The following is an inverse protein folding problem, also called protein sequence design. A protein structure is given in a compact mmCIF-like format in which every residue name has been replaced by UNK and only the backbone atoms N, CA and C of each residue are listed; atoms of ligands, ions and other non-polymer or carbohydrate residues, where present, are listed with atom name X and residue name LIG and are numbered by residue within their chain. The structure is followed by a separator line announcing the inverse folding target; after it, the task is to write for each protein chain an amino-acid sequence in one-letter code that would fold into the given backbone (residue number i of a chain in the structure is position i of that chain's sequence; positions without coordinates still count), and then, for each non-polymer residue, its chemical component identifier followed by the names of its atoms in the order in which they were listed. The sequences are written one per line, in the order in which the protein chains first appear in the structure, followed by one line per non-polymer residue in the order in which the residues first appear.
data_IF_536694787141
#
_entry.id   IF_536694787141
#
_cell.length_a   1.000
_cell.length_b   1.000
_cell.length_c   1.000
_cell.angle_alpha   90.00
_cell.angle_beta   90.00
_cell.angle_gamma   90.00
#
_symmetry.space_group_name_H-M   'P 1'
#
loop_
_entity.id
_entity.type
_entity.pdbx_description
1 polymer ?
#
# COMPACT_ATOMS: atom_id res chain seq x y z
N UNK A 1 14.82 -22.75 7.05
CA UNK A 1 13.70 -23.32 5.76
C UNK A 1 14.16 -22.02 5.30
N UNK A 2 13.66 -22.27 3.95
CA UNK A 2 14.04 -20.63 2.85
C UNK A 2 12.82 -19.97 2.52
N UNK A 3 13.08 -18.74 3.09
CA UNK A 3 11.88 -17.44 2.90
C UNK A 3 11.38 -17.55 0.82
N UNK A 4 10.52 -16.88 1.17
CA UNK A 4 9.97 -16.60 -0.35
C UNK A 4 10.69 -16.18 -0.89
N UNK A 5 10.81 -16.21 -2.63
CA UNK A 5 11.87 -15.40 -3.82
C UNK A 5 10.94 -13.96 -3.93
N UNK A 6 12.14 -12.86 -3.63
CA UNK A 6 11.42 -11.58 -4.46
C UNK A 6 11.90 -11.79 -5.59
N UNK A 7 11.24 -10.24 -6.15
CA UNK A 7 11.40 -10.19 -7.56
C UNK A 7 12.04 -8.94 -8.08
N UNK A 8 13.40 -8.61 -9.08
CA UNK A 8 13.57 -7.27 -9.01
C UNK A 8 13.05 -6.86 -10.40
N UNK A 9 12.41 -5.18 -10.62
CA UNK A 9 12.40 -4.71 -11.95
C UNK A 9 13.96 -4.04 -12.60
N UNK A 10 13.67 -4.00 -14.27
CA UNK A 10 14.73 -3.98 -14.99
C UNK A 10 14.93 -2.27 -14.57
N UNK A 11 14.65 -1.39 -14.01
CA UNK A 11 15.24 -0.25 -13.66
C UNK A 11 16.25 -0.39 -12.41
N UNK A 12 15.99 -1.40 -11.47
CA UNK A 12 17.18 -1.34 -10.28
C UNK A 12 18.27 -2.15 -11.12
N UNK A 13 18.38 -2.67 -12.27
CA UNK A 13 19.68 -3.39 -13.13
C UNK A 13 20.09 -2.67 -13.33
N UNK A 14 19.57 -1.74 -14.02
CA UNK A 14 19.90 -0.56 -15.31
C UNK A 14 21.00 0.27 -14.04
N UNK A 15 20.50 0.28 -13.09
CA UNK A 15 21.14 1.71 -12.15
C UNK A 15 22.37 0.70 -11.71
N UNK A 16 22.40 -0.36 -11.48
CA UNK A 16 23.50 -1.70 -10.97
C UNK A 16 24.27 -1.70 -11.80
N UNK A 17 24.28 -1.20 -13.72
CA UNK A 17 24.73 -1.69 -14.40
C UNK A 17 25.77 0.06 -14.98
N UNK A 18 24.83 0.66 -14.45
CA UNK A 18 25.30 1.77 -14.90
C UNK A 18 25.91 2.77 -13.73
N UNK A 19 26.57 1.80 -12.90
CA UNK A 19 27.58 2.65 -11.24
C UNK A 19 26.62 3.14 -10.66
N UNK A 20 25.09 3.89 -10.61
CA UNK A 20 24.58 4.53 -10.20
C UNK A 20 24.09 4.51 -8.55
N UNK A 21 23.91 3.14 -8.80
CA UNK A 21 23.53 3.21 -7.05
C UNK A 21 24.41 1.62 -6.52
N UNK A 22 25.62 2.58 -5.66
CA UNK A 22 26.73 1.45 -5.36
C UNK A 22 26.48 -0.11 -4.33
N UNK A 23 24.91 1.23 -3.57
CA UNK A 23 24.66 0.35 -2.35
C UNK A 23 23.29 -0.85 -2.98
N UNK A 24 22.73 -1.30 -3.90
CA UNK A 24 21.51 -1.78 -4.41
C UNK A 24 22.83 -3.22 -4.40
N UNK A 25 23.88 -3.39 -5.00
CA UNK A 25 24.70 -4.64 -4.63
C UNK A 25 24.43 -5.23 -3.20
N UNK A 26 24.60 -4.28 -2.41
CA UNK A 26 24.79 -4.63 -0.89
C UNK A 26 23.42 -5.22 -0.94
N UNK A 27 22.35 -4.63 -0.45
CA UNK A 27 21.09 -4.50 -0.62
C UNK A 27 20.88 -6.21 -1.37
N UNK A 28 20.77 -6.15 -2.51
CA UNK A 28 20.55 -7.60 -2.51
C UNK A 28 21.38 -8.81 -2.44
N UNK A 29 22.53 -8.63 -1.68
CA UNK A 29 23.39 -9.26 -1.35
C UNK A 29 22.77 -9.92 0.20
N UNK A 30 21.90 -8.57 1.15
CA UNK A 30 21.43 -8.91 2.45
C UNK A 30 20.32 -9.57 1.93
N UNK A 31 19.42 -9.38 0.95
CA UNK A 31 18.38 -10.32 0.94
C UNK A 31 18.61 -11.76 0.62
N UNK A 32 19.50 -12.00 -0.22
CA UNK A 32 19.73 -13.53 -0.21
C UNK A 32 20.45 -13.99 1.40
N UNK A 33 21.17 -13.13 2.02
CA UNK A 33 21.75 -13.41 3.45
C UNK A 33 20.70 -13.93 4.10
N UNK A 34 19.65 -12.93 4.11
CA UNK A 34 18.49 -13.54 4.77
C UNK A 34 17.18 -14.79 4.23
N UNK A 35 18.06 -15.41 3.03
CA UNK A 35 17.63 -16.48 2.76
C UNK A 35 16.49 -16.90 2.12
N UNK A 36 16.17 -15.21 1.19
CA UNK A 36 15.14 -15.33 -0.14
C UNK A 36 16.37 -15.31 -1.27
N UNK A 37 15.16 -16.31 -2.78
CA UNK A 37 16.12 -16.28 -3.68
C UNK A 37 15.30 -14.95 -4.41
N UNK A 38 16.31 -14.32 -5.32
CA UNK A 38 16.22 -13.02 -6.20
C UNK A 38 15.99 -13.58 -7.40
N UNK A 39 14.90 -12.88 -8.10
CA UNK A 39 14.44 -13.27 -9.16
C UNK A 39 13.94 -12.08 -9.98
N UNK A 40 14.17 -12.52 -11.37
CA UNK A 40 13.26 -11.77 -12.15
C UNK A 40 12.74 -12.40 -13.34
N UNK A 41 11.66 -11.91 -14.03
CA UNK A 41 10.98 -12.22 -14.91
C UNK A 41 11.74 -12.35 -16.02
N UNK A 42 11.01 -13.16 -17.13
CA UNK A 42 11.52 -13.18 -18.35
C UNK A 42 11.70 -12.17 -19.38
N UNK A 43 10.28 -11.35 -18.65
CA UNK A 43 9.87 -9.68 -19.64
C UNK A 43 10.91 -8.90 -19.26
N UNK A 44 11.75 -8.92 -17.68
CA UNK A 44 12.70 -8.09 -17.06
C UNK A 44 14.49 -8.12 -17.75
N UNK A 45 14.36 -9.87 -17.96
CA UNK A 45 15.58 -10.32 -18.72
C UNK A 45 15.82 -9.42 -19.98
N UNK A 46 14.46 -9.83 -21.02
CA UNK A 46 14.70 -9.27 -22.04
C UNK A 46 14.78 -8.01 -22.21
N UNK A 47 14.23 -7.21 -21.16
CA UNK A 47 14.22 -5.52 -21.37
C UNK A 47 15.84 -5.34 -21.35
N UNK A 48 16.32 -6.16 -20.20
CA UNK A 48 17.65 -5.29 -19.53
C UNK A 48 19.02 -6.26 -20.50
N UNK A 49 18.88 -7.37 -20.98
CA UNK A 49 19.50 -7.71 -21.80
C UNK A 49 19.71 -7.64 -23.43
N UNK A 50 18.30 -6.94 -23.87
CA UNK A 50 17.99 -6.88 -25.61
C UNK A 50 17.17 -5.96 -25.50
N UNK A 51 17.43 -4.58 -24.47
CA UNK A 51 17.21 -3.41 -25.30
C UNK A 51 17.76 -2.92 -26.58
N UNK A 52 16.72 -1.50 -27.03
CA UNK A 52 16.14 -1.65 -27.80
C UNK A 52 18.07 -0.28 -29.28
N UNK A 53 18.95 -0.73 -28.28
CA UNK A 53 20.40 0.15 -28.30
C UNK A 53 21.63 -0.97 -28.08
N UNK A 54 21.22 -1.92 -27.95
CA UNK A 54 22.56 -3.15 -27.33
C UNK A 54 23.31 -3.06 -28.65
N UNK A 55 24.65 -3.06 -28.18
CA UNK A 55 25.76 -4.28 -28.76
C UNK A 55 25.92 -5.62 -28.25
N UNK A 56 26.67 -6.19 -28.73
CA UNK A 56 27.14 -7.55 -28.10
C UNK A 56 28.09 -7.56 -27.41
N UNK A 57 28.44 -6.75 -27.11
CA UNK A 57 29.67 -6.07 -25.88
C UNK A 57 28.62 -5.88 -24.60
N UNK A 58 27.36 -4.66 -24.95
CA UNK A 58 26.58 -4.24 -24.33
C UNK A 58 26.06 -5.66 -23.39
N UNK A 59 25.09 -6.42 -23.97
CA UNK A 59 24.61 -7.53 -23.86
C UNK A 59 25.60 -8.43 -22.51
N UNK A 60 26.53 -8.46 -23.29
CA UNK A 60 27.55 -9.72 -22.17
C UNK A 60 27.84 -9.00 -21.22
N UNK A 61 28.13 -7.79 -21.03
CA UNK A 61 28.22 -6.40 -19.50
C UNK A 61 26.95 -6.82 -18.44
N UNK A 62 25.79 -6.65 -19.26
CA UNK A 62 24.76 -7.12 -18.57
C UNK A 62 24.56 -8.38 -18.44
N UNK A 63 24.83 -9.51 -18.93
CA UNK A 63 24.76 -10.65 -18.64
C UNK A 63 25.79 -10.84 -16.92
N UNK A 64 27.26 -10.12 -17.02
CA UNK A 64 28.01 -10.28 -16.38
C UNK A 64 27.34 -9.67 -14.96
N UNK A 65 25.97 -8.70 -15.26
CA UNK A 65 25.55 -8.11 -13.71
C UNK A 65 24.95 -9.21 -13.21
N UNK A 66 23.78 -9.91 -14.12
CA UNK A 66 23.04 -10.69 -13.62
C UNK A 66 23.78 -11.92 -12.65
N UNK A 67 25.19 -12.79 -13.45
CA UNK A 67 26.07 -13.23 -12.97
C UNK A 67 26.18 -13.30 -11.58
N UNK A 68 26.64 -11.85 -11.24
CA UNK A 68 27.66 -11.25 -10.80
C UNK A 68 26.66 -11.17 -9.17
N UNK A 69 25.16 -10.47 -9.71
CA UNK A 69 24.27 -10.82 -8.69
C UNK A 69 23.54 -12.37 -7.98
N UNK A 70 23.68 -12.90 -8.95
CA UNK A 70 22.97 -14.08 -8.82
C UNK A 70 21.61 -14.43 -8.93
N UNK A 71 21.22 -13.50 -9.43
CA UNK A 71 19.94 -13.24 -10.05
C UNK A 71 19.53 -14.22 -10.67
N UNK A 72 18.09 -14.86 -10.65
CA UNK A 72 17.82 -15.95 -11.61
C UNK A 72 16.29 -15.82 -12.19
N UNK A 73 16.58 -15.89 -13.35
CA UNK A 73 15.11 -15.90 -14.71
C UNK A 73 14.08 -17.07 -13.87
N UNK A 74 12.94 -16.47 -13.29
CA UNK A 74 12.10 -16.80 -13.21
C UNK A 74 10.96 -17.69 -13.82
N UNK A 75 10.87 -19.29 -13.70
CA UNK A 75 10.38 -19.81 -14.57
C UNK A 75 9.22 -20.83 -14.31
N UNK A 76 8.42 -20.46 -13.45
CA UNK A 76 7.46 -20.77 -12.27
C UNK A 76 6.25 -20.51 -12.70
N UNK A 77 6.12 -18.88 -13.32
CA UNK A 77 4.79 -18.52 -14.56
C UNK A 77 4.12 -19.82 -15.19
N UNK A 78 4.59 -20.53 -15.94
CA UNK A 78 4.48 -21.38 -16.94
C UNK A 78 3.52 -22.25 -16.20
N UNK A 79 3.39 -22.40 -14.88
CA UNK A 79 2.43 -23.84 -14.31
C UNK A 79 1.40 -23.15 -14.27
N UNK A 80 0.62 -21.80 -14.48
CA UNK A 80 -0.29 -21.05 -14.39
C UNK A 80 -1.31 -21.37 -15.79
N UNK A 81 -1.96 -20.99 -16.24
CA UNK A 81 -2.83 -21.24 -17.70
C UNK A 81 -2.96 -19.77 -17.79
N UNK A 82 -2.08 -20.16 -19.25
CA UNK A 82 -2.08 -18.46 -19.97
C UNK A 82 -3.19 -17.73 -20.03
N UNK A 83 -4.18 -18.51 -20.43
CA UNK A 83 -5.41 -17.80 -20.31
C UNK A 83 -5.56 -16.47 -18.90
N UNK A 84 -5.31 -17.39 -17.70
CA UNK A 84 -5.14 -16.36 -16.06
C UNK A 84 -4.24 -15.45 -16.59
N UNK A 85 -2.93 -15.68 -17.09
CA UNK A 85 -1.89 -14.35 -17.24
C UNK A 85 -2.47 -13.88 -17.36
N UNK A 86 -3.23 -13.63 -18.98
CA UNK A 86 -3.04 -12.85 -19.51
C UNK A 86 -4.89 -12.21 -19.19
N UNK A 87 -5.52 -12.49 -18.31
CA UNK A 87 -6.41 -11.78 -17.29
C UNK A 87 -6.33 -11.15 -16.54
N UNK A 88 -4.62 -11.69 -15.53
CA UNK A 88 -4.30 -10.44 -15.00
C UNK A 88 -3.81 -9.13 -15.34
N UNK A 89 -3.06 -9.77 -16.52
CA UNK A 89 -2.29 -8.39 -17.85
C UNK A 89 -3.47 -7.47 -18.11
N UNK A 90 -4.36 -7.97 -18.49
CA UNK A 90 -5.27 -7.05 -18.83
C UNK A 90 -6.09 -6.44 -17.81
N UNK A 91 -6.92 -7.15 -16.71
CA UNK A 91 -6.77 -6.22 -15.53
C UNK A 91 -6.08 -5.16 -15.36
N UNK A 92 -4.77 -5.33 -15.34
CA UNK A 92 -3.15 -4.51 -14.96
C UNK A 92 -3.55 -3.24 -16.25
N UNK A 93 -3.31 -3.33 -17.00
CA UNK A 93 -3.90 -2.58 -17.99
C UNK A 93 -5.14 -1.28 -17.86
N UNK A 94 -6.05 -2.58 -17.97
CA UNK A 94 -7.09 -1.49 -17.89
C UNK A 94 -7.33 -0.49 -16.72
N UNK A 95 -6.57 -1.18 -15.37
CA UNK A 95 -6.12 0.21 -14.55
C UNK A 95 -5.04 1.07 -14.49
N UNK A 96 -4.64 1.32 -15.67
CA UNK A 96 -3.89 2.02 -15.74
C UNK A 96 -2.17 2.07 -15.70
N UNK A 97 -1.90 0.36 -15.43
CA UNK A 97 -0.40 -0.08 -16.13
C UNK A 97 0.01 0.44 -17.00
N UNK A 98 1.62 0.64 -17.50
CA UNK A 98 1.81 0.36 -18.75
C UNK A 98 1.69 -0.84 -19.23
N UNK A 99 1.66 -1.32 -20.52
CA UNK A 99 1.79 -2.54 -20.88
C UNK A 99 2.97 -3.54 -19.88
N UNK A 100 4.46 -2.90 -20.37
CA UNK A 100 5.76 -3.69 -19.80
C UNK A 100 4.90 -3.55 -18.15
N UNK A 101 4.69 -2.92 -17.73
CA UNK A 101 4.61 -3.21 -15.88
C UNK A 101 3.34 -4.01 -15.51
N UNK A 102 2.59 -4.26 -16.73
CA UNK A 102 1.16 -5.38 -16.27
C UNK A 102 1.97 -6.56 -16.73
N UNK A 103 2.76 -6.86 -17.69
CA UNK A 103 3.16 -8.32 -18.29
C UNK A 103 4.49 -8.77 -17.37
N UNK A 104 4.93 -7.68 -16.44
CA UNK A 104 6.08 -8.23 -15.03
C UNK A 104 4.98 -8.72 -14.15
N UNK A 105 3.86 -7.59 -13.64
CA UNK A 105 2.84 -8.22 -12.77
C UNK A 105 2.28 -9.42 -13.02
N UNK A 106 1.68 -9.27 -14.27
CA UNK A 106 1.17 -10.73 -14.36
C UNK A 106 1.79 -11.42 -14.26
N UNK A 107 3.32 -11.76 -14.03
CA UNK A 107 4.03 -13.56 -14.50
C UNK A 107 4.53 -13.39 -13.07
N UNK A 108 4.40 -12.10 -12.20
CA UNK A 108 4.92 -12.58 -10.48
C UNK A 108 3.98 -13.17 -10.28
N UNK A 109 2.90 -12.72 -9.95
CA UNK A 109 1.83 -13.41 -9.76
C UNK A 109 1.63 -14.47 -10.09
N UNK A 110 1.26 -15.39 -11.19
CA UNK A 110 1.42 -16.22 -12.11
C UNK A 110 2.26 -17.29 -10.52
N UNK A 111 3.79 -16.73 -10.97
CA UNK A 111 4.61 -17.57 -9.97
C UNK A 111 5.00 -17.73 -8.83
N UNK A 112 4.26 -16.63 -8.10
CA UNK A 112 3.73 -16.45 -6.69
C UNK A 112 2.54 -18.02 -6.54
N UNK A 113 1.41 -17.81 -7.39
CA UNK A 113 0.36 -18.63 -7.41
C UNK A 113 0.93 -20.43 -7.50
N UNK A 114 1.71 -20.20 -8.45
CA UNK A 114 2.58 -21.78 -8.28
C UNK A 114 3.75 -21.77 -7.76
N UNK A 115 3.71 -21.02 -6.40
CA UNK A 115 4.25 -21.25 -5.47
C UNK A 115 3.40 -21.68 -4.26
N UNK A 116 2.64 -21.01 -3.93
CA UNK A 116 1.68 -20.70 -3.17
C UNK A 116 2.11 -19.89 -2.21
N UNK A 117 2.83 -18.71 -2.83
CA UNK A 117 3.22 -17.62 -1.90
C UNK A 117 1.53 -16.62 -2.22
N UNK A 118 1.50 -15.76 -1.11
CA UNK A 118 0.16 -15.12 -1.15
C UNK A 118 0.92 -13.34 -1.40
N UNK A 119 1.76 -12.71 -0.91
CA UNK A 119 2.47 -11.67 -1.22
C UNK A 119 3.77 -11.43 -1.37
N UNK A 120 4.08 -11.97 -3.17
CA UNK A 120 5.11 -11.80 -3.94
C UNK A 120 5.74 -10.50 -3.83
N UNK A 121 7.43 -10.41 -3.33
CA UNK A 121 7.53 -8.96 -2.92
C UNK A 121 8.02 -8.47 -4.81
N UNK A 122 7.75 -7.04 -5.13
CA UNK A 122 8.14 -7.04 -5.96
C UNK A 122 9.22 -5.13 -5.57
N UNK A 123 10.41 -5.70 -6.48
CA UNK A 123 11.25 -4.44 -5.85
C UNK A 123 11.29 -3.67 -7.53
N UNK A 124 11.10 -2.41 -7.04
CA UNK A 124 11.11 -1.59 -8.20
C UNK A 124 11.46 0.15 -7.86
N UNK A 125 12.43 0.60 -8.59
CA UNK A 125 12.57 2.34 -8.64
C UNK A 125 11.60 3.14 -9.08
N UNK A 126 10.68 2.66 -9.43
CA UNK A 126 9.15 3.10 -9.71
C UNK A 126 8.50 3.91 -8.15
N UNK A 127 8.00 5.27 -8.02
CA UNK A 127 7.28 5.63 -7.15
C UNK A 127 5.89 6.24 -7.34
N UNK A 128 5.31 6.64 -6.16
CA UNK A 128 3.92 7.06 -5.82
C UNK A 128 2.84 6.43 -6.33
N UNK A 129 2.30 6.68 -7.71
CA UNK A 129 0.86 6.19 -8.64
C UNK A 129 1.11 5.07 -8.96
N UNK A 130 2.28 4.59 -9.54
CA UNK A 130 2.69 3.51 -10.39
C UNK A 130 2.60 2.37 -9.20
N UNK A 131 3.74 2.31 -7.97
CA UNK A 131 3.55 1.22 -6.94
C UNK A 131 2.08 1.23 -6.28
N UNK A 132 1.28 2.41 -5.96
CA UNK A 132 0.27 2.16 -5.62
C UNK A 132 -0.46 1.18 -6.70
N UNK A 133 -0.55 1.47 -8.05
CA UNK A 133 -1.48 0.49 -9.02
C UNK A 133 -0.46 -0.95 -9.19
N UNK A 134 0.70 -1.24 -8.54
CA UNK A 134 1.13 -2.64 -8.90
C UNK A 134 0.33 -3.40 -7.45
N UNK A 135 0.25 -2.82 -6.74
CA UNK A 135 -0.22 -3.13 -5.12
C UNK A 135 -1.84 -3.61 -5.27
N UNK A 136 -2.02 -2.90 -6.33
CA UNK A 136 -3.68 -3.19 -6.49
C UNK A 136 -3.84 -4.67 -7.38
N UNK A 137 -2.64 -5.06 -7.96
CA UNK A 137 -2.54 -6.02 -9.15
C UNK A 137 -2.02 -7.57 -8.61
N UNK A 138 -2.24 -7.48 -6.95
CA UNK A 138 -1.86 -9.06 -6.88
C UNK A 138 0.38 -8.56 -6.69
N UNK A 139 0.74 -8.15 -6.27
CA UNK A 139 1.85 -7.73 -6.07
C UNK A 139 2.23 -7.03 -4.14
N UNK A 140 3.59 -7.06 -4.21
CA UNK A 140 3.86 -6.22 -2.67
C UNK A 140 4.67 -5.16 -3.76
N UNK A 141 4.80 -4.61 -4.20
CA UNK A 141 5.57 -3.60 -4.86
C UNK A 141 6.09 -2.61 -3.98
N UNK A 142 7.23 -2.42 -3.95
CA UNK A 142 8.37 -1.99 -2.61
C UNK A 142 9.24 -1.26 -3.39
N UNK A 143 9.61 0.06 -3.30
CA UNK A 143 10.20 1.62 -4.01
C UNK A 143 11.45 0.41 -3.39
N UNK A 144 12.77 0.25 -4.46
CA UNK A 144 13.86 0.16 -4.12
C UNK A 144 15.20 1.23 -3.02
N UNK A 145 14.73 1.47 -1.81
CA UNK A 145 15.72 2.50 -1.33
C UNK A 145 16.52 1.59 -0.64
N UNK A 146 17.61 2.08 -0.45
CA UNK A 146 19.06 2.09 0.54
C UNK A 146 18.56 2.30 2.42
N UNK A 147 18.14 1.36 2.81
CA UNK A 147 17.91 1.71 4.02
C UNK A 147 19.09 2.31 4.39
N UNK A 148 19.49 4.00 5.18
CA UNK A 148 20.14 4.43 5.32
C UNK A 148 20.77 3.89 6.67
N UNK A 149 21.79 3.44 7.41
CA UNK A 149 22.11 3.01 8.57
C UNK A 149 21.22 3.91 9.47
N UNK A 150 20.65 2.68 10.27
CA UNK A 150 19.83 2.95 11.84
C UNK A 150 20.70 4.30 12.39
N UNK A 151 20.30 5.39 12.81
CA UNK A 151 20.38 5.89 13.88
C UNK A 151 20.87 5.03 14.90
N UNK A 152 21.99 4.89 15.93
CA UNK A 152 21.33 4.43 17.51
C UNK A 152 20.96 5.32 18.40
N UNK A 153 20.08 5.23 18.15
CA UNK A 153 18.91 6.24 19.24
C UNK A 153 19.60 5.66 20.70
N UNK A 154 20.32 7.16 20.71
CA UNK A 154 20.60 7.96 21.85
C UNK A 154 19.26 8.38 23.01
N UNK A 155 18.27 7.69 23.49
CA UNK A 155 17.23 8.07 24.39
C UNK A 155 18.27 9.59 25.37
N UNK A 156 17.64 10.56 25.13
CA UNK A 156 17.92 12.47 25.54
C UNK A 156 16.22 12.00 26.50
N UNK A 157 16.84 12.27 27.54
CA UNK A 157 15.52 12.45 28.18
C UNK A 157 14.64 13.67 28.62
N UNK A 158 13.51 13.99 28.66
CA UNK A 158 12.75 14.97 28.44
C UNK A 158 13.36 16.21 29.43
N UNK A 159 13.72 17.32 28.70
CA UNK A 159 13.86 18.50 29.41
C UNK A 159 12.78 19.37 30.40
N UNK A 160 12.51 20.29 31.14
CA UNK A 160 11.06 20.46 31.56
C UNK A 160 10.58 21.86 30.32
N UNK A 161 9.30 22.21 30.32
CA UNK A 161 8.92 23.36 29.57
C UNK A 161 8.86 24.44 29.99
N UNK A 162 9.28 24.89 29.90
CA UNK A 162 9.02 26.57 29.36
C UNK A 162 7.97 27.23 29.29
N UNK A 163 7.35 28.65 29.24
CA UNK A 163 6.06 29.16 29.27
C UNK A 163 6.48 29.73 27.76
N UNK A 164 5.41 30.27 26.96
CA UNK A 164 5.00 30.35 25.37
C UNK A 164 5.12 32.01 25.04
N UNK A 165 6.10 32.59 24.52
CA UNK A 165 6.17 33.77 23.85
C UNK A 165 5.23 33.97 22.78
N UNK A 166 4.57 34.88 21.69
CA UNK A 166 3.30 34.88 20.90
C UNK A 166 4.29 35.04 19.77
N UNK A 167 3.46 33.68 19.06
CA UNK A 167 4.49 33.71 17.60
C UNK A 167 4.42 32.75 16.85
N UNK A 168 3.47 31.44 17.33
CA UNK A 168 3.62 30.25 17.13
C UNK A 168 2.84 29.50 15.64
N UNK A 169 1.66 30.58 15.41
CA UNK A 169 1.01 30.60 14.18
C UNK A 169 1.71 29.58 13.00
N UNK A 170 2.67 30.40 12.48
CA UNK A 170 3.55 29.73 11.48
C UNK A 170 4.58 28.82 11.37
N UNK A 171 4.88 28.51 12.20
CA UNK A 171 5.72 27.86 13.07
C UNK A 171 5.29 26.36 13.04
N UNK A 172 3.71 26.06 13.75
CA UNK A 172 3.09 24.71 14.01
C UNK A 172 2.87 24.26 12.62
N UNK A 173 2.42 24.94 11.56
CA UNK A 173 1.91 25.00 10.04
C UNK A 173 3.02 23.99 9.07
N UNK A 174 4.43 24.10 9.60
CA UNK A 174 5.85 24.05 8.84
C UNK A 174 6.48 22.83 9.69
N UNK A 175 6.24 22.78 11.12
CA UNK A 175 5.81 21.43 12.60
C UNK A 175 5.48 20.00 11.79
N UNK A 176 3.75 20.58 11.30
CA UNK A 176 3.25 19.56 11.17
C UNK A 176 3.52 18.83 9.52
N UNK A 177 3.77 19.89 8.91
CA UNK A 177 3.93 19.33 7.21
C UNK A 177 5.48 18.69 7.55
N UNK A 178 6.60 18.86 7.95
CA UNK A 178 7.54 17.64 8.69
C UNK A 178 7.29 16.97 9.46
N UNK A 179 6.26 16.81 10.06
CA UNK A 179 5.68 15.55 10.69
C UNK A 179 5.25 14.36 10.48
N UNK A 180 4.27 15.01 9.22
CA UNK A 180 3.49 14.32 8.36
C UNK A 180 4.59 13.28 7.37
N UNK A 181 6.16 13.94 7.24
CA UNK A 181 7.10 13.47 6.32
C UNK A 181 8.05 12.36 6.98
N UNK A 182 8.24 12.17 8.32
CA UNK A 182 8.97 11.69 8.93
C UNK A 182 8.48 10.14 10.24
N UNK A 183 7.26 10.02 10.44
CA UNK A 183 7.33 8.93 11.38
C UNK A 183 5.82 8.65 11.70
N UNK A 184 5.57 7.39 10.90
CA UNK A 184 4.25 6.41 11.13
C UNK A 184 4.36 6.31 12.59
N UNK A 185 3.29 6.43 13.14
CA UNK A 185 2.82 6.16 14.61
C UNK A 185 1.94 7.05 15.36
N UNK A 186 2.68 8.52 15.78
CA UNK A 186 2.26 9.67 16.53
C UNK A 186 0.95 10.41 15.79
N UNK A 187 1.10 10.57 14.71
CA UNK A 187 0.27 11.25 13.86
C UNK A 187 -1.29 10.64 13.48
N UNK A 188 -1.02 9.00 14.06
CA UNK A 188 -2.29 8.55 13.70
C UNK A 188 -2.97 7.99 15.03
N UNK A 189 -2.81 9.04 16.27
CA UNK A 189 -3.76 8.43 17.48
C UNK A 189 -4.85 9.77 17.23
N UNK A 190 -6.23 9.15 17.94
CA UNK A 190 -7.57 10.02 18.06
C UNK A 190 -7.13 11.42 17.85
N UNK A 191 -5.77 11.80 18.83
CA UNK A 191 -5.70 13.46 19.26
C UNK A 191 -4.74 13.91 17.98
N UNK A 192 -4.01 13.16 16.78
CA UNK A 192 -3.45 13.45 15.56
C UNK A 192 -4.43 13.69 14.36
N UNK A 193 -5.63 13.24 14.50
CA UNK A 193 -6.72 13.08 13.36
C UNK A 193 -7.25 14.54 14.06
N UNK A 194 -7.63 14.85 15.69
CA UNK A 194 -7.83 16.39 15.85
C UNK A 194 -7.08 17.44 15.42
N UNK A 195 -5.66 17.32 15.70
CA UNK A 195 -4.78 18.13 15.11
C UNK A 195 -4.69 18.14 13.44
N UNK A 196 -5.22 17.82 12.85
CA UNK A 196 -5.11 17.61 11.32
C UNK A 196 -6.26 18.74 10.98
N UNK A 197 -7.17 19.27 12.20
CA UNK A 197 -8.05 20.59 12.08
C UNK A 197 -7.73 21.54 12.23
N UNK A 198 -7.43 22.57 11.30
CA UNK A 198 -6.49 23.77 10.90
C UNK A 198 -7.15 24.65 12.74
N UNK A 199 -7.35 24.61 13.59
CA UNK A 199 -7.33 25.73 14.46
C UNK A 199 -8.01 26.84 14.29
N UNK A 200 -7.21 27.77 12.82
CA UNK A 200 -7.48 28.58 12.18
C UNK A 200 -8.44 28.27 11.21
N UNK A 201 -9.23 27.65 10.94
CA UNK A 201 -10.68 27.62 10.37
C UNK A 201 -11.97 27.78 10.92
N UNK A 202 -11.25 28.30 12.22
CA UNK A 202 -12.16 27.83 13.29
C UNK A 202 -12.59 29.84 13.91
N UNK A 203 -12.47 30.50 12.94
CA UNK A 203 -12.06 31.79 13.59
C UNK A 203 -13.51 32.87 13.37
N UNK A 204 -14.39 32.81 11.88
CA UNK A 204 -14.92 33.39 11.16
C UNK A 204 -16.47 32.65 11.00
N UNK A 205 -17.87 33.26 11.18
CA UNK A 205 -19.12 32.78 11.57
C UNK A 205 -20.04 31.90 10.61
N UNK A 206 -18.82 31.35 9.61
CA UNK A 206 -19.86 30.77 8.40
C UNK A 206 -19.40 28.92 8.65
N UNK A 207 -19.08 28.89 9.96
CA UNK A 207 -18.34 27.08 10.05
C UNK A 207 -19.78 25.94 10.76
N UNK A 208 -20.93 26.20 10.00
CA UNK A 208 -21.80 25.31 10.43
C UNK A 208 -21.51 24.21 9.37
N UNK A 209 -21.26 24.71 7.63
CA UNK A 209 -21.29 23.66 6.95
C UNK A 209 -19.62 23.43 6.83
N UNK A 210 -18.76 23.99 6.65
CA UNK A 210 -17.21 23.35 7.05
C UNK A 210 -17.43 22.21 7.99
N UNK A 211 -18.12 22.63 9.02
CA UNK A 211 -18.07 21.20 10.22
C UNK A 211 -18.18 19.94 10.09
N UNK A 212 -20.06 20.10 9.14
CA UNK A 212 -20.81 19.22 8.62
C UNK A 212 -19.75 18.59 7.51
N UNK A 213 -19.32 19.22 6.68
CA UNK A 213 -18.38 18.47 5.79
C UNK A 213 -17.17 17.71 6.68
N UNK A 214 -16.83 18.31 7.23
CA UNK A 214 -15.24 17.52 7.98
C UNK A 214 -16.10 16.17 9.04
N UNK A 215 -17.22 16.47 9.30
CA UNK A 215 -17.70 15.17 10.24
C UNK A 215 -18.15 14.36 8.82
N UNK A 216 -18.50 14.67 7.76
CA UNK A 216 -18.95 13.30 6.66
C UNK A 216 -18.06 12.72 6.62
N UNK A 217 -16.98 13.82 5.87
CA UNK A 217 -15.86 12.98 5.46
C UNK A 217 -15.17 12.45 6.56
N UNK A 218 -15.18 12.54 7.73
CA UNK A 218 -14.71 12.05 8.86
C UNK A 218 -15.40 10.48 8.83
N UNK A 219 -16.71 10.83 9.14
CA UNK A 219 -17.63 9.29 9.00
C UNK A 219 -17.98 8.33 8.03
N UNK A 220 -18.03 8.88 6.85
CA UNK A 220 -17.29 8.02 5.91
C UNK A 220 -15.77 7.00 5.48
N UNK A 221 -14.86 8.08 5.80
CA UNK A 221 -13.52 7.11 5.60
C UNK A 221 -13.53 6.55 7.25
N UNK A 222 -13.76 6.87 7.96
CA UNK A 222 -13.39 5.89 9.44
C UNK A 222 -14.83 4.77 9.10
N UNK A 223 -15.61 5.01 8.67
CA UNK A 223 -16.21 3.39 8.30
C UNK A 223 -15.77 2.47 7.31
N UNK A 224 -15.14 3.38 6.12
CA UNK A 224 -14.57 2.12 4.82
C UNK A 224 -13.47 1.75 5.53
N UNK A 225 -12.15 2.65 5.97
CA UNK A 225 -11.07 2.54 6.16
C UNK A 225 -11.33 1.00 7.45
N UNK A 226 -12.70 1.29 8.67
CA UNK A 226 -12.67 -0.21 9.44
C UNK A 226 -12.84 -1.08 8.82
N UNK A 227 -14.16 -0.70 8.33
CA UNK A 227 -14.40 -2.12 6.85
C UNK A 227 -13.11 -2.67 6.19
N UNK A 228 -12.46 -2.12 5.58
CA UNK A 228 -10.99 -2.61 5.04
C UNK A 228 -10.11 -3.39 6.04
N UNK A 229 -10.44 -2.80 7.35
CA UNK A 229 -9.10 -3.60 8.25
C UNK A 229 -10.02 -4.75 8.70
N UNK A 230 -11.25 -4.88 9.13
CA UNK A 230 -11.83 -5.66 9.14
C UNK A 230 -11.81 -6.99 8.38
N UNK A 231 -11.88 -6.93 7.06
CA UNK A 231 -12.01 -7.47 6.20
C UNK A 231 -10.58 -8.40 5.85
N UNK A 232 -9.78 -7.39 6.04
CA UNK A 232 -7.97 -8.08 6.01
C UNK A 232 -7.65 -8.84 7.01
N UNK A 233 -8.46 -8.45 8.25
CA UNK A 233 -8.29 -9.78 9.67
C UNK A 233 -9.36 -10.80 9.39
N UNK A 234 -10.28 -10.68 8.53
CA UNK A 234 -11.16 -11.93 8.25
C UNK A 234 -10.30 -12.52 6.93
N UNK A 235 -9.61 -12.15 6.69
CA UNK A 235 -8.79 -12.94 5.33
C UNK A 235 -7.56 -13.18 6.16
N UNK A 236 -7.05 -12.75 7.20
CA UNK A 236 -5.74 -13.54 7.88
C UNK A 236 -4.55 -12.82 7.26
N UNK A 237 -4.76 -11.59 6.98
CA UNK A 237 -3.43 -10.55 6.23
C UNK A 237 -2.65 -10.63 7.51
N UNK A 238 -1.36 -10.13 7.21
CA UNK A 238 -0.37 -9.94 7.72
C UNK A 238 -0.14 -8.28 8.19
N UNK A 239 0.32 -7.80 9.19
CA UNK A 239 0.88 -6.51 9.40
C UNK A 239 1.20 -5.44 8.56
N UNK A 240 2.31 -6.16 7.54
CA UNK A 240 2.83 -5.61 6.69
C UNK A 240 2.20 -5.63 5.05
N UNK A 241 1.54 -6.49 5.15
CA UNK A 241 0.18 -6.51 3.70
C UNK A 241 -0.47 -5.65 4.05
N UNK A 242 -1.52 -5.42 5.45
CA UNK A 242 -1.50 -4.26 5.67
C UNK A 242 -1.28 -3.02 5.64
N UNK A 243 -0.49 -2.91 6.11
CA UNK A 243 0.39 -1.45 5.85
C UNK A 243 0.68 -1.21 4.41
N UNK A 244 1.40 -2.36 3.34
CA UNK A 244 1.54 -1.71 1.96
C UNK A 244 0.03 -1.42 1.14
N UNK A 245 -0.61 -3.11 1.33
CA UNK A 245 -1.45 -2.75 0.42
C UNK A 245 -2.91 -2.12 0.80
N UNK A 246 -3.32 -1.75 2.27
CA UNK A 246 -4.47 -0.73 2.21
C UNK A 246 -4.54 1.04 2.99
N UNK A 247 -3.32 1.22 2.86
CA UNK A 247 -2.49 2.86 3.50
C UNK A 247 -2.51 3.30 1.98
N UNK A 248 -2.78 5.15 2.34
CA UNK A 248 -2.81 5.92 1.25
C UNK A 248 -3.53 5.28 0.27
N UNK A 249 -5.16 4.99 -0.03
CA UNK A 249 -5.35 4.78 -0.79
C UNK A 249 -6.71 6.01 -1.31
N UNK A 250 -6.79 7.01 -0.78
CA UNK A 250 -7.61 7.79 -0.93
C UNK A 250 -7.10 8.59 -2.38
N UNK A 251 -8.26 9.02 -3.43
CA UNK A 251 -8.44 9.60 -4.41
C UNK A 251 -9.01 10.87 -4.51
N UNK A 252 -8.71 11.91 -5.60
CA UNK A 252 -10.03 13.19 -6.24
C UNK A 252 -10.98 12.42 -6.12
N UNK A 253 -11.20 11.33 -7.11
CA UNK A 253 -12.55 10.69 -7.27
C UNK A 253 -13.12 10.19 -5.68
N UNK A 254 -12.71 9.64 -5.08
CA UNK A 254 -13.25 9.23 -3.49
C UNK A 254 -13.70 10.41 -2.88
N UNK A 255 -13.29 11.59 -3.04
CA UNK A 255 -13.75 12.86 -2.30
C UNK A 255 -14.56 13.77 -2.79
N UNK A 256 -14.95 13.59 -4.33
CA UNK A 256 -16.00 14.23 -4.89
C UNK A 256 -17.25 15.05 -4.24
N UNK A 257 -17.83 16.44 -3.92
CA UNK A 257 -18.70 15.90 -3.84
C UNK A 257 -18.81 16.40 -2.01
N UNK A 258 -17.76 16.05 -1.30
CA UNK A 258 -17.05 16.78 -0.01
C UNK A 258 -16.99 17.91 0.29
N UNK A 259 -16.85 18.86 -0.59
CA UNK A 259 -16.65 19.95 -0.17
C UNK A 259 -17.13 21.40 0.42
N UNK A 260 -17.15 22.09 0.84
CA UNK A 260 -18.34 22.73 1.72
C UNK A 260 -18.64 23.92 0.51
N UNK A 261 -19.93 24.11 0.64
CA UNK A 261 -20.46 25.21 -0.08
C UNK A 261 -19.82 26.41 -0.06
N UNK A 262 -19.05 26.92 1.02
CA UNK A 262 -18.47 28.43 1.41
C UNK A 262 -16.81 27.78 0.86
N UNK A 263 -16.16 26.69 0.19
CA UNK A 263 -14.97 26.58 -0.33
C UNK A 263 -14.09 26.84 0.73
N UNK A 264 -14.58 26.67 2.30
CA UNK A 264 -13.17 26.75 3.37
C UNK A 264 -12.42 25.53 3.48
N UNK A 265 -12.93 24.63 3.02
CA UNK A 265 -11.97 23.35 2.73
C UNK A 265 -11.37 22.77 1.23
N UNK A 266 -10.18 23.01 1.36
CA UNK A 266 -9.11 22.97 0.11
C UNK A 266 -9.43 21.59 -0.42
N UNK A 267 -8.95 20.98 -1.97
CA UNK A 267 -9.24 19.70 -2.23
C UNK A 267 -8.02 19.12 -1.48
N UNK A 268 -6.45 19.74 -1.68
CA UNK A 268 -5.80 19.49 -1.00
C UNK A 268 -5.94 18.59 0.84
N UNK A 269 -6.51 19.98 1.81
CA UNK A 269 -7.14 19.50 3.13
C UNK A 269 -8.14 17.95 3.36
N UNK A 270 -9.42 17.80 2.06
CA UNK A 270 -10.28 16.97 2.02
C UNK A 270 -9.55 15.77 1.68
N UNK A 271 -8.74 15.67 0.87
CA UNK A 271 -7.94 14.69 0.98
C UNK A 271 -7.20 13.98 1.86
N UNK A 272 -6.20 15.03 2.36
CA UNK A 272 -5.38 14.42 3.80
C UNK A 272 -6.30 14.17 4.69
N UNK A 273 -7.29 14.93 4.99
CA UNK A 273 -8.27 14.77 6.29
C UNK A 273 -8.68 13.28 5.94
N UNK A 274 -9.31 12.65 4.40
CA UNK A 274 -10.33 12.13 4.30
C UNK A 274 -9.03 10.29 4.58
N UNK A 275 -7.40 10.65 3.95
CA UNK A 275 -6.51 10.08 3.99
C UNK A 275 -6.12 9.50 5.21
N UNK A 276 -6.18 10.18 6.22
CA UNK A 276 -5.54 10.31 7.17
C UNK A 276 -7.24 9.34 8.59
N UNK A 277 -8.12 9.48 7.84
CA UNK A 277 -9.23 8.90 8.86
C UNK A 277 -9.68 7.48 8.32
N UNK A 278 -8.90 7.20 6.70
CA UNK A 278 -8.92 6.05 6.46
C UNK A 278 -8.03 5.05 6.85
N UNK A 279 -6.89 5.70 6.75
CA UNK A 279 -5.44 5.38 7.68
C UNK A 279 -5.64 4.63 8.77
N UNK A 280 -6.11 5.66 9.44
CA UNK A 280 -6.40 4.92 11.36
C UNK A 280 -7.44 4.12 11.42
N UNK A 281 -8.34 4.33 10.84
CA UNK A 281 -9.24 3.01 10.92
C UNK A 281 -8.86 1.81 10.20
N UNK A 282 -8.43 1.69 9.31
CA UNK A 282 -7.80 0.57 8.67
C UNK A 282 -7.00 -0.03 9.86
N UNK A 283 -6.06 0.49 10.96
CA UNK A 283 -5.30 -0.61 11.22
C UNK A 283 -6.47 -0.91 12.90
N UNK A 284 -7.56 0.17 13.13
CA UNK A 284 -8.15 -0.16 14.29
C UNK A 284 -8.88 -1.51 13.86
N UNK A 285 -9.71 -1.22 12.58
CA UNK A 285 -10.53 -2.42 12.10
C UNK A 285 -9.78 -3.72 12.20
N UNK A 286 -8.61 -3.93 11.52
CA UNK A 286 -7.65 -5.26 11.35
C UNK A 286 -7.36 -5.39 12.29
N UNK A 287 -7.07 -4.91 13.94
CA UNK A 287 -6.48 -5.44 15.22
C UNK A 287 -7.86 -5.88 15.21
N UNK A 288 -9.01 -5.30 15.47
CA UNK A 288 -10.19 -5.93 16.02
C UNK A 288 -10.81 -7.03 15.16
N UNK A 289 -10.65 -6.86 14.16
CA UNK A 289 -11.27 -8.35 13.06
C UNK A 289 -9.45 -9.55 13.05
N UNK A 290 -9.32 -9.29 13.63
CA UNK A 290 -7.64 -10.28 13.65
C UNK A 290 -7.86 -10.90 14.99
N UNK A 291 -8.73 -10.14 15.98
CA UNK A 291 -8.65 -9.96 17.57
C UNK A 291 -9.90 -11.42 17.73
N UNK A 292 -10.75 -11.57 16.43
CA UNK A 292 -11.39 -12.54 16.34
C UNK A 292 -11.49 -13.90 16.21
N UNK A 293 -12.23 -14.54 17.12
CA UNK A 293 -12.27 -16.39 16.72
C UNK A 293 -12.04 -16.39 15.29
N UNK A 294 -11.32 -17.83 14.97
CA UNK A 294 -11.14 -18.47 13.54
C UNK A 294 -12.54 -19.05 13.27
N UNK A 295 -13.48 -19.22 14.14
CA UNK A 295 -14.88 -20.17 13.39
C UNK A 295 -15.31 -18.36 12.91
N UNK A 296 -15.66 -17.51 14.01
CA UNK A 296 -16.25 -16.36 13.59
C UNK A 296 -15.33 -15.20 12.31
N UNK A 297 -14.09 -15.44 11.66
CA UNK A 297 -13.34 -15.13 10.38
C UNK A 297 -14.23 -16.19 9.30
N UNK A 298 -13.92 -17.50 9.61
CA UNK A 298 -14.29 -18.16 8.41
C UNK A 298 -16.02 -17.97 8.38
N UNK A 299 -16.89 -17.73 9.25
CA UNK A 299 -18.23 -17.48 9.05
C UNK A 299 -18.40 -16.09 8.09
N UNK A 300 -17.90 -15.23 8.58
CA UNK A 300 -17.24 -13.67 8.04
C UNK A 300 -16.91 -13.92 6.74
N UNK A 301 -16.03 -14.68 6.05
CA UNK A 301 -15.48 -14.81 5.11
C UNK A 301 -16.64 -15.57 3.82
N UNK A 302 -17.37 -16.69 4.89
CA UNK A 302 -18.48 -17.42 3.90
C UNK A 302 -19.37 -16.75 3.10
N UNK A 303 -19.86 -15.42 4.21
CA UNK A 303 -20.95 -14.56 4.60
C UNK A 303 -20.37 -13.45 2.97
N UNK A 304 -19.11 -13.36 3.38
CA UNK A 304 -18.58 -11.99 2.06
C UNK A 304 -18.65 -12.81 0.85
N UNK A 305 -17.79 -13.91 0.71
CA UNK A 305 -17.85 -14.65 -0.76
C UNK A 305 -19.48 -14.83 -1.44
N UNK A 306 -20.28 -15.28 -0.58
CA UNK A 306 -21.52 -15.49 -1.22
C UNK A 306 -21.96 -14.51 -1.41
N UNK A 307 -21.93 -13.06 -0.76
CA UNK A 307 -22.84 -11.57 -1.06
C UNK A 307 -21.75 -11.33 -2.56
N UNK A 308 -20.53 -11.21 -2.50
CA UNK A 308 -19.60 -11.02 -3.73
C UNK A 308 -19.84 -11.71 -4.73
N UNK A 309 -20.53 -13.07 -5.02
CA UNK A 309 -21.29 -13.55 -5.90
C UNK A 309 -22.68 -13.24 -6.06
N UNK A 310 -23.00 -13.04 -5.61
CA UNK A 310 -24.88 -12.11 -5.85
C UNK A 310 -24.40 -10.79 -6.49
N UNK A 311 -23.32 -10.27 -6.81
CA UNK A 311 -23.21 -9.08 -7.51
C UNK A 311 -22.24 -9.42 -8.27
N UNK A 312 -22.58 -10.53 -9.25
CA UNK A 312 -21.36 -11.22 -9.89
C UNK A 312 -19.74 -10.74 -9.82
N UNK A 313 -19.38 -10.74 -8.78
CA UNK A 313 -17.49 -10.44 -8.08
C UNK A 313 -17.28 -12.40 -8.36
N UNK A 314 -16.85 -12.67 -9.28
CA UNK A 314 -16.12 -13.98 -9.14
C UNK A 314 -14.85 -14.01 -8.38
N UNK A 315 -14.36 -14.81 -7.60
CA UNK A 315 -13.15 -14.50 -7.20
C UNK A 315 -12.45 -16.27 -6.68
N UNK A 316 -10.87 -16.39 -6.81
CA UNK A 316 -11.29 -17.97 -6.87
C UNK A 316 -11.47 -18.78 -5.38
N UNK A 317 -11.66 -19.82 -5.38
CA UNK A 317 -12.38 -20.50 -4.35
C UNK A 317 -11.36 -20.54 -3.36
N UNK A 318 -9.98 -20.43 -3.57
CA UNK A 318 -8.69 -20.31 -2.36
C UNK A 318 -8.32 -19.42 -2.18
N UNK A 319 -8.89 -18.66 -0.96
CA UNK A 319 -8.42 -17.80 0.05
C UNK A 319 -7.13 -17.33 0.00
N UNK A 320 -6.18 -18.34 0.08
CA UNK A 320 -4.56 -17.75 0.11
C UNK A 320 -4.11 -16.87 -1.40
N UNK A 321 -5.56 -17.12 -2.51
CA UNK A 321 -4.58 -16.19 -3.53
C UNK A 321 -5.83 -14.96 -3.53
N UNK A 322 -6.45 -14.37 -2.40
CA UNK A 322 -7.62 -13.78 -2.64
C UNK A 322 -6.25 -12.44 -1.48
N UNK A 323 -5.11 -12.03 -2.27
CA UNK A 323 -4.88 -11.18 -1.37
C UNK A 323 -4.84 -9.39 -1.96
N UNK A 324 -5.70 -9.01 -3.28
CA UNK A 324 -5.60 -7.73 -3.49
C UNK A 324 -6.10 -6.78 -2.67
N UNK A 325 -5.76 -5.25 -2.95
CA UNK A 325 -6.58 -4.49 -2.60
C UNK A 325 -8.08 -4.61 -3.23
N UNK A 326 -8.47 -4.73 -4.42
CA UNK A 326 -9.85 -4.85 -4.87
C UNK A 326 -10.54 -5.85 -4.08
N UNK A 327 -9.96 -6.54 -3.77
CA UNK A 327 -10.74 -8.04 -3.43
C UNK A 327 -11.36 -7.11 -2.21
N UNK A 328 -10.27 -7.11 -0.93
CA UNK A 328 -10.37 -6.80 0.61
C UNK A 328 -11.10 -5.48 0.06
N UNK A 329 -11.19 -4.32 -0.79
CA UNK A 329 -12.18 -3.38 -1.05
C UNK A 329 -13.77 -3.51 -1.12
N UNK A 330 -13.71 -4.68 -1.84
CA UNK A 330 -15.23 -5.29 -2.14
C UNK A 330 -15.58 -6.52 -1.15
N UNK A 331 -14.60 -6.66 -0.53
CA UNK A 331 -15.04 -7.81 0.39
C UNK A 331 -15.40 -6.70 1.66
N UNK A 332 -14.89 -5.79 1.97
CA UNK A 332 -15.01 -4.70 2.81
C UNK A 332 -16.65 -3.81 2.69
N UNK A 333 -16.90 -3.49 1.30
CA UNK A 333 -18.19 -3.25 0.74
C UNK A 333 -19.21 -4.49 0.98
N UNK A 334 -19.37 -5.59 0.76
CA UNK A 334 -20.32 -6.50 1.07
C UNK A 334 -20.90 -6.83 2.53
N UNK A 335 -19.69 -6.85 3.17
CA UNK A 335 -19.35 -6.69 4.50
C UNK A 335 -20.01 -5.12 5.46
N UNK A 336 -20.41 -4.13 4.71
CA UNK A 336 -20.46 -2.74 5.30
C UNK A 336 -21.53 -3.17 6.36
N UNK A 337 -22.85 -3.78 5.94
CA UNK A 337 -23.74 -3.76 7.18
C UNK A 337 -23.62 -4.10 7.94
N UNK A 338 -22.47 -5.06 8.38
CA UNK A 338 -21.91 -5.60 9.59
C UNK A 338 -20.84 -4.90 10.40
N UNK A 339 -19.85 -4.13 9.39
CA UNK A 339 -19.33 -3.35 10.22
C UNK A 339 -19.47 -1.91 10.25
N UNK A 340 -20.46 -1.52 9.99
CA UNK A 340 -20.98 -0.25 10.08
C UNK A 340 -21.61 -0.48 11.78
N UNK A 341 -22.56 -1.40 11.70
CA UNK A 341 -23.26 -1.39 13.50
C UNK A 341 -21.81 -2.07 14.49
N UNK A 342 -21.06 -1.79 13.93
CA UNK A 342 -19.68 -2.00 15.27
C UNK A 342 -19.42 -0.82 15.68
N UNK A 343 -19.02 -0.14 14.12
CA UNK A 343 -17.87 1.53 14.04
C UNK A 343 -18.96 2.29 14.44
N UNK A 344 -20.03 2.75 13.53
CA UNK A 344 -20.89 4.10 13.81
C UNK A 344 -21.38 4.02 15.77
N UNK A 345 -21.15 3.37 16.54
CA UNK A 345 -21.77 3.65 17.64
C UNK A 345 -20.57 4.37 18.58
N UNK A 346 -19.53 3.99 17.86
CA UNK A 346 -17.86 4.40 18.41
C UNK A 346 -17.70 6.04 17.67
N UNK A 347 -18.01 6.01 16.71
CA UNK A 347 -18.05 7.52 15.36
C UNK A 347 -18.68 8.62 16.47
N UNK A 348 -18.38 9.55 17.84
CA UNK A 348 -18.89 10.12 18.04
C UNK A 348 -18.08 11.82 17.67
N UNK A 349 -18.65 12.75 17.16
CA UNK A 349 -18.38 13.88 16.83
C UNK A 349 -18.77 14.38 18.09
N UNK A 350 -17.97 14.93 18.89
CA UNK A 350 -18.57 16.48 20.28
C UNK A 350 -18.45 17.91 19.43
#
# INVERSE_FOLDING_TARGET
MTKPPVWLDTNILVEIDKGKAPLFESEIANLQRDGHEVLITKNVEHEFLHGPKFSAQDTARAQGVLDRLKVKVDTMANRVPMQQVQAWRNEAINHGLSIPDADVIAHIRASAQARGIRNPIFYTRDAGGTLGAMRRRGVLAVEFKVQAPRPAVHVSMPKPPTPPRPGFVRARLNTAKFALKEGIKGAFSPEGLASLIPDVVLAIADRVAAKEAIKNIQKKFLKEGFGKGVAAGVMGWTDDEVRLNLKNRVTPFRVQGMEDPAGFLTGTYILQLAEACENYAVDVGFQWGRAKTLAWKKDMAVKGMSLLANYNYHYPDNPDLLFEYDFIDKLAWVLRSTTDAIVEPAIRFS
#
